data_IF_472665181493
#
_entry.id   IF_472665181493
#
_cell.length_a   1.000
_cell.length_b   1.000
_cell.length_c   1.000
_cell.angle_alpha   90.00
_cell.angle_beta   90.00
_cell.angle_gamma   90.00
#
_symmetry.space_group_name_H-M   'P 1'
#
loop_
_entity.id
_entity.type
_entity.pdbx_description
1 polymer ?
#
# COMPACT_ATOMS: atom_id res chain seq x y z
N UNK A 1 -5.13 57.00 -69.85
CA UNK A 1 -5.28 58.38 -69.68
C UNK A 1 -6.51 58.67 -68.25
N UNK A 2 -6.41 58.66 -67.37
CA UNK A 2 -6.31 58.94 -66.12
C UNK A 2 -6.30 57.74 -64.93
N UNK A 3 -5.03 57.38 -64.73
CA UNK A 3 -4.40 56.80 -63.16
C UNK A 3 -5.99 56.76 -62.36
N UNK A 4 -6.15 56.03 -61.34
CA UNK A 4 -7.15 55.95 -60.26
C UNK A 4 -6.09 55.24 -59.05
N UNK A 5 -5.74 55.87 -58.01
CA UNK A 5 -5.04 55.33 -57.07
C UNK A 5 -6.18 54.36 -56.35
N UNK A 6 -6.15 53.44 -56.20
CA UNK A 6 -6.84 53.09 -55.01
C UNK A 6 -6.05 52.77 -53.38
N UNK A 7 -6.53 53.03 -52.53
CA UNK A 7 -5.80 53.49 -51.06
C UNK A 7 -6.36 52.37 -50.29
N UNK A 8 -5.58 50.92 -50.16
CA UNK A 8 -6.35 49.85 -49.27
C UNK A 8 -5.47 50.45 -47.73
N UNK A 9 -6.75 50.50 -46.91
CA UNK A 9 -6.41 50.81 -45.51
C UNK A 9 -6.23 49.40 -44.85
N UNK A 10 -4.78 49.23 -44.27
CA UNK A 10 -4.82 47.79 -43.65
C UNK A 10 -5.10 47.98 -42.45
N UNK A 11 -6.03 47.59 -42.02
CA UNK A 11 -6.99 47.23 -40.44
C UNK A 11 -5.54 46.14 -40.10
N UNK A 12 -4.81 46.80 -38.95
CA UNK A 12 -4.05 46.09 -37.84
C UNK A 12 -5.39 45.57 -36.61
N UNK A 13 -5.53 44.90 -36.56
CA UNK A 13 -6.69 43.64 -35.60
C UNK A 13 -5.64 43.64 -34.17
N UNK A 14 -4.96 44.49 -33.22
CA UNK A 14 -4.46 44.18 -32.42
C UNK A 14 -5.59 43.20 -31.26
N UNK A 15 -4.48 41.84 -31.56
CA UNK A 15 -5.14 40.96 -30.42
C UNK A 15 -4.83 41.08 -28.69
N UNK A 16 -5.36 41.89 -28.31
CA UNK A 16 -5.17 41.83 -27.04
C UNK A 16 -5.37 40.86 -25.89
N UNK A 17 -4.71 39.98 -25.71
CA UNK A 17 -4.28 39.02 -24.71
C UNK A 17 -5.20 39.31 -23.23
N UNK A 18 -5.70 39.21 -22.86
CA UNK A 18 -6.52 39.60 -21.87
C UNK A 18 -5.95 38.54 -21.06
N UNK A 19 -4.75 38.95 -20.27
CA UNK A 19 -4.48 37.89 -19.19
C UNK A 19 -5.30 38.08 -17.79
N UNK A 20 -6.14 36.79 -17.93
CA UNK A 20 -7.17 37.06 -16.41
C UNK A 20 -5.95 36.37 -15.63
N UNK A 21 -5.66 37.63 -14.62
CA UNK A 21 -5.14 36.85 -13.77
C UNK A 21 -6.25 36.85 -13.14
N UNK A 22 -6.13 35.74 -11.40
CA UNK A 22 -7.02 35.18 -11.07
C UNK A 22 -7.31 36.10 -9.80
N UNK A 23 -7.51 37.17 -9.90
CA UNK A 23 -7.62 38.74 -8.86
C UNK A 23 -8.86 38.97 -8.62
N UNK A 24 -9.11 39.40 -9.79
CA UNK A 24 -10.84 39.98 -10.12
C UNK A 24 -12.03 39.17 -10.13
N UNK A 25 -12.10 38.34 -9.46
CA UNK A 25 -12.88 37.62 -8.94
C UNK A 25 -13.71 38.08 -7.69
N UNK A 26 -12.81 38.62 -6.52
CA UNK A 26 -12.88 39.41 -5.63
C UNK A 26 -13.85 40.47 -5.21
N UNK A 27 -14.34 41.14 -6.34
CA UNK A 27 -14.63 42.58 -6.09
C UNK A 27 -16.28 42.59 -6.78
N UNK A 28 -16.79 41.31 -6.73
CA UNK A 28 -18.03 41.19 -7.03
C UNK A 28 -18.99 40.93 -5.71
N UNK A 29 -19.18 41.35 -4.96
CA UNK A 29 -20.21 41.06 -3.85
C UNK A 29 -20.16 40.96 -2.71
N UNK A 30 -20.09 41.52 -1.90
CA UNK A 30 -20.93 41.33 -0.49
C UNK A 30 -22.35 41.00 -0.60
N UNK A 31 -22.40 40.07 -0.03
CA UNK A 31 -23.80 39.44 0.09
C UNK A 31 -24.25 38.04 -0.67
N UNK A 32 -23.12 37.18 -0.63
CA UNK A 32 -23.50 35.76 -1.22
C UNK A 32 -22.45 35.04 -0.23
N UNK A 33 -23.45 34.16 0.76
CA UNK A 33 -22.07 32.68 1.03
C UNK A 33 -22.40 32.15 0.06
N UNK A 34 -20.59 32.09 -0.29
CA UNK A 34 -20.25 31.51 -1.00
C UNK A 34 -20.36 30.07 -0.53
N UNK A 35 -20.48 28.98 -0.81
CA UNK A 35 -20.53 27.30 -1.20
C UNK A 35 -19.41 27.37 -0.74
N UNK A 36 -18.46 27.17 -0.33
CA UNK A 36 -16.86 26.18 -0.55
C UNK A 36 -17.49 25.22 -0.49
N UNK A 37 -16.30 24.67 -1.89
CA UNK A 37 -16.43 23.21 -1.90
C UNK A 37 -15.24 23.01 -0.53
N UNK A 38 -16.00 20.94 -0.29
CA UNK A 38 -14.91 20.48 0.64
C UNK A 38 -14.05 20.13 -0.60
N UNK A 39 -12.56 20.60 -0.12
CA UNK A 39 -11.56 20.27 -0.30
C UNK A 39 -10.80 19.10 0.12
N UNK A 40 -9.62 18.17 -0.02
CA UNK A 40 -9.33 16.86 0.59
C UNK A 40 -7.90 17.37 0.24
N UNK A 41 -6.97 16.92 1.53
CA UNK A 41 -5.41 16.63 0.82
C UNK A 41 -5.31 15.21 1.69
N UNK A 42 -4.30 14.62 1.33
CA UNK A 42 -3.85 13.18 1.71
C UNK A 42 -2.30 13.08 1.84
N UNK A 43 -2.14 12.65 2.90
CA UNK A 43 -0.55 12.54 2.99
C UNK A 43 -0.45 11.40 3.82
N UNK A 44 1.21 10.19 3.38
CA UNK A 44 1.20 9.17 4.40
C UNK A 44 1.78 9.82 5.78
N UNK A 45 2.02 9.53 7.04
CA UNK A 45 2.41 9.41 7.97
C UNK A 45 3.77 9.59 7.78
N UNK A 46 4.70 9.96 8.14
CA UNK A 46 6.49 10.12 8.10
C UNK A 46 6.45 8.53 8.14
N UNK A 47 6.58 8.38 6.43
CA UNK A 47 7.09 6.51 5.78
C UNK A 47 7.11 6.93 5.00
N UNK A 48 8.03 6.93 3.84
CA UNK A 48 8.17 6.41 2.62
C UNK A 48 9.85 6.94 2.27
N UNK A 49 10.71 6.44 2.84
CA UNK A 49 11.91 6.19 1.83
C UNK A 49 11.76 5.02 1.16
N UNK A 50 11.88 5.79 -0.33
CA UNK A 50 11.47 4.46 -1.57
C UNK A 50 12.70 4.05 -1.48
N UNK A 51 12.57 2.84 -1.20
CA UNK A 51 13.49 2.01 -1.62
C UNK A 51 13.91 1.65 -2.96
N UNK A 52 14.57 1.92 -3.92
CA UNK A 52 15.11 1.69 -4.98
C UNK A 52 14.84 0.53 -5.67
N UNK A 53 13.48 0.11 -6.67
CA UNK A 53 13.82 -1.22 -7.60
C UNK A 53 12.54 -2.09 -6.85
N UNK A 54 11.40 -1.78 -5.71
CA UNK A 54 10.34 -2.80 -5.81
C UNK A 54 9.20 -2.46 -6.69
N UNK A 55 9.24 -3.53 -7.34
CA UNK A 55 8.20 -3.93 -8.70
C UNK A 55 6.81 -4.49 -7.06
N UNK A 56 6.24 -3.85 -6.16
CA UNK A 56 5.23 -4.26 -5.29
C UNK A 56 4.68 -3.60 -5.35
N UNK A 57 3.21 -3.20 -5.35
CA UNK A 57 2.66 -1.73 -4.99
C UNK A 57 2.45 -1.46 -3.73
N UNK A 58 3.30 -1.29 -3.16
CA UNK A 58 3.44 -0.18 -2.22
C UNK A 58 2.88 1.16 -2.57
N UNK A 59 1.94 1.70 -1.44
CA UNK A 59 0.87 3.00 -1.43
C UNK A 59 2.45 4.37 -0.70
N UNK A 60 3.41 4.66 -1.63
CA UNK A 60 3.86 6.01 -1.17
C UNK A 60 2.87 7.50 -1.64
N UNK A 61 3.10 8.25 -1.22
CA UNK A 61 2.54 9.85 -1.32
C UNK A 61 2.55 9.74 -2.77
N UNK A 62 3.53 9.24 -3.52
CA UNK A 62 3.84 9.85 -4.70
C UNK A 62 3.35 8.40 -6.08
N UNK A 63 3.31 7.31 -5.42
CA UNK A 63 2.38 6.39 -5.74
C UNK A 63 1.14 6.34 -5.49
N UNK A 64 0.54 7.31 -4.72
CA UNK A 64 -1.02 7.55 -4.74
C UNK A 64 -1.28 8.60 -5.03
N UNK A 65 -0.53 9.64 -5.54
CA UNK A 65 -0.54 10.70 -6.30
C UNK A 65 -0.75 10.44 -7.87
N UNK A 66 0.06 9.38 -8.32
CA UNK A 66 0.30 9.11 -9.87
C UNK A 66 -0.90 7.95 -9.62
N UNK A 67 -1.46 7.41 -8.97
CA UNK A 67 -2.41 6.68 -8.81
C UNK A 67 -3.96 7.46 -9.94
N UNK A 68 -4.37 6.20 -11.17
CA UNK A 68 -5.40 6.78 -11.65
C UNK A 68 -6.33 6.29 -10.73
N UNK A 69 -6.70 5.43 -9.34
CA UNK A 69 -7.26 4.59 -8.80
C UNK A 69 -7.59 5.73 -7.55
N UNK A 70 -6.23 6.61 -6.80
CA UNK A 70 -6.51 7.54 -6.04
C UNK A 70 -7.31 6.78 -4.62
N UNK A 71 -7.74 7.84 -3.95
CA UNK A 71 -8.45 7.09 -2.68
C UNK A 71 -9.94 7.40 -2.60
N UNK A 72 -10.91 6.35 -1.85
CA UNK A 72 -12.02 6.38 -1.93
C UNK A 72 -12.67 7.29 -0.33
N UNK A 73 -13.51 8.02 -0.09
CA UNK A 73 -13.98 8.51 0.54
C UNK A 73 -15.71 8.72 1.18
N UNK A 74 -15.67 8.35 2.63
CA UNK A 74 -17.35 8.25 2.90
C UNK A 74 -17.53 9.34 4.00
N UNK A 75 -18.78 10.01 4.21
CA UNK A 75 -18.65 11.15 4.57
C UNK A 75 -20.32 11.25 5.45
N UNK A 76 -20.33 11.12 6.49
CA UNK A 76 -21.57 11.21 7.87
C UNK A 76 -21.71 12.84 7.82
N UNK A 77 -22.42 13.30 7.55
CA UNK A 77 -23.05 14.98 7.95
C UNK A 77 -23.78 14.30 9.16
N UNK A 78 -23.38 15.31 9.98
CA UNK A 78 -24.42 15.21 11.39
C UNK A 78 -24.71 17.06 11.67
N UNK A 79 -26.48 17.21 11.95
CA UNK A 79 -26.31 18.88 11.47
C UNK A 79 -26.92 19.68 12.36
N UNK A 80 -26.49 18.91 13.84
CA UNK A 80 -26.28 19.52 15.12
C UNK A 80 -24.34 19.82 15.13
N UNK A 81 -24.39 20.96 16.50
CA UNK A 81 -22.79 20.68 16.89
C UNK A 81 -22.69 19.63 18.25
N UNK A 82 -23.43 18.53 18.62
CA UNK A 82 -22.84 17.58 18.99
C UNK A 82 -21.32 17.36 18.77
N UNK A 83 -20.39 17.07 19.44
CA UNK A 83 -19.27 16.60 19.18
C UNK A 83 -19.30 15.13 19.13
N UNK A 84 -20.48 13.93 18.98
CA UNK A 84 -20.68 12.78 19.21
C UNK A 84 -20.46 12.13 17.11
N UNK A 85 -19.17 11.87 17.20
CA UNK A 85 -18.77 11.45 15.81
C UNK A 85 -19.99 9.98 15.62
N UNK A 86 -19.98 10.06 14.51
CA UNK A 86 -21.06 9.37 13.43
C UNK A 86 -20.60 8.81 12.39
N UNK A 87 -20.02 7.76 12.13
CA UNK A 87 -20.05 7.40 10.98
C UNK A 87 -20.89 7.01 9.98
N UNK A 88 -20.57 6.99 8.33
CA UNK A 88 -22.08 6.70 7.55
C UNK A 88 -21.45 7.06 6.47
N UNK A 89 -22.14 7.33 5.35
CA UNK A 89 -22.33 7.70 3.93
C UNK A 89 -23.38 9.07 3.49
N UNK A 90 -24.06 9.33 3.94
CA UNK A 90 -25.28 10.43 3.84
C UNK A 90 -24.47 11.37 3.09
N UNK A 91 -23.53 11.77 3.17
CA UNK A 91 -23.08 13.27 2.53
C UNK A 91 -22.22 12.49 1.26
N UNK A 92 -20.85 11.84 1.55
CA UNK A 92 -19.87 11.02 0.42
C UNK A 92 -20.37 9.67 0.73
N UNK A 93 -20.76 8.96 -0.07
CA UNK A 93 -20.77 7.74 -0.88
C UNK A 93 -19.33 7.31 -1.07
N UNK A 94 -18.65 6.23 -0.88
CA UNK A 94 -17.59 5.86 -2.10
C UNK A 94 -17.02 6.72 -2.69
N UNK A 95 -16.88 7.99 -2.36
CA UNK A 95 -17.11 9.27 -3.28
C UNK A 95 -14.81 8.68 -3.80
N UNK A 96 -14.84 8.70 -5.05
CA UNK A 96 -13.27 8.35 -5.41
C UNK A 96 -12.75 9.87 -5.46
N UNK A 97 -11.30 10.07 -5.29
CA UNK A 97 -10.89 11.32 -4.86
C UNK A 97 -9.14 10.58 -5.91
N UNK A 98 -9.02 11.56 -6.41
CA UNK A 98 -7.61 11.55 -7.70
C UNK A 98 -6.61 12.80 -7.75
N UNK A 99 -5.56 12.62 -7.68
CA UNK A 99 -4.74 13.61 -7.88
C UNK A 99 -4.51 14.01 -9.43
N UNK A 100 -4.99 15.48 -9.32
CA UNK A 100 -4.82 15.87 -10.88
C UNK A 100 -4.81 17.29 -11.25
N UNK A 101 -3.41 17.79 -11.96
CA UNK A 101 -3.31 19.37 -11.80
C UNK A 101 -2.56 19.94 -10.66
N UNK A 102 -1.56 19.28 -10.21
CA UNK A 102 -1.17 19.09 -8.36
C UNK A 102 -2.07 19.52 -7.26
N UNK A 103 -3.88 18.69 -7.59
CA UNK A 103 -4.72 18.85 -6.15
C UNK A 103 -5.32 17.80 -6.37
N UNK A 104 -5.91 17.17 -5.34
CA UNK A 104 -6.71 16.48 -5.45
C UNK A 104 -8.21 16.95 -5.56
N UNK A 105 -8.67 15.88 -6.89
CA UNK A 105 -10.01 16.38 -7.06
C UNK A 105 -11.31 15.18 -7.27
N UNK A 106 -12.48 15.66 -6.74
CA UNK A 106 -13.32 14.58 -7.20
C UNK A 106 -14.61 15.15 -7.83
N UNK A 107 -15.61 14.25 -8.74
CA UNK A 107 -16.84 15.19 -8.92
C UNK A 107 -18.03 13.90 -8.74
N UNK A 108 -19.22 14.26 -8.63
CA UNK A 108 -19.84 15.70 -8.43
C UNK A 108 -18.95 16.44 -7.05
N UNK A 109 -18.32 17.77 -7.20
CA UNK A 109 -18.55 18.74 -6.05
C UNK A 109 -19.73 18.84 -5.13
N UNK A 110 -18.81 18.71 -3.52
CA UNK A 110 -19.70 18.75 -2.39
C UNK A 110 -19.71 19.89 -1.88
N UNK A 111 -20.29 20.71 -1.27
CA UNK A 111 -19.64 22.04 -0.67
C UNK A 111 -20.35 21.67 1.00
N UNK A 112 -19.43 22.38 1.94
CA UNK A 112 -19.91 22.85 3.47
C UNK A 112 -21.21 23.25 3.73
N UNK A 113 -21.69 22.51 4.51
CA UNK A 113 -23.16 23.54 5.29
C UNK A 113 -22.85 24.05 6.38
N UNK A 114 -23.83 25.35 6.68
CA UNK A 114 -23.64 26.59 7.42
C UNK A 114 -23.44 25.88 8.68
N UNK A 115 -24.03 24.85 8.88
CA UNK A 115 -23.73 24.81 10.49
C UNK A 115 -23.74 22.77 10.76
N UNK A 116 -23.33 22.58 11.69
CA UNK A 116 -23.10 20.90 12.08
C UNK A 116 -21.99 20.53 11.43
N UNK A 117 -21.29 19.52 11.11
CA UNK A 117 -19.99 18.46 11.52
C UNK A 117 -19.85 17.47 10.17
N UNK A 118 -19.06 17.04 9.51
CA UNK A 118 -18.82 15.62 8.98
C UNK A 118 -17.51 15.02 9.32
N UNK A 119 -17.97 13.56 9.66
CA UNK A 119 -16.93 12.58 9.94
C UNK A 119 -16.83 12.02 9.06
N UNK A 120 -15.05 12.06 8.64
CA UNK A 120 -14.78 11.50 6.87
C UNK A 120 -14.40 9.83 7.49
N UNK A 121 -14.35 8.95 6.24
CA UNK A 121 -13.38 7.94 6.78
C UNK A 121 -12.76 7.71 5.39
N UNK A 122 -11.54 7.35 5.19
CA UNK A 122 -10.99 7.00 4.08
C UNK A 122 -10.05 6.11 3.99
N UNK A 123 -10.07 5.52 1.93
CA UNK A 123 -9.36 4.11 2.63
C UNK A 123 -8.46 4.49 0.67
N UNK A 124 -7.31 3.68 0.66
CA UNK A 124 -6.46 3.24 -0.56
C UNK A 124 -5.95 2.44 -0.98
N UNK A 125 -5.84 1.44 -1.70
CA UNK A 125 -6.78 2.33 -3.13
C UNK A 125 -7.65 2.10 -3.37
N UNK A 126 -8.58 3.00 -4.12
CA UNK A 126 -10.36 2.92 -4.45
C UNK A 126 -10.68 2.04 -5.40
N UNK A 127 -11.72 1.61 -4.60
CA UNK A 127 -12.65 0.05 -5.16
C UNK A 127 -13.72 0.45 -5.41
N UNK A 128 -14.14 0.81 -6.62
CA UNK A 128 -15.71 1.11 -7.42
C UNK A 128 -16.96 0.99 -6.54
N UNK A 129 -16.84 -0.67 -5.85
CA UNK A 129 -17.69 -1.50 -5.23
C UNK A 129 -17.61 -1.54 -3.78
N UNK A 130 -16.55 -1.14 -3.17
CA UNK A 130 -16.77 -1.22 -2.00
C UNK A 130 -17.68 -0.51 -0.83
N UNK A 131 -18.11 -1.50 -0.44
CA UNK A 131 -19.72 -1.03 0.79
C UNK A 131 -19.00 -0.74 2.16
N UNK A 132 -19.23 0.70 2.82
CA UNK A 132 -19.76 0.84 4.00
C UNK A 132 -20.58 0.53 5.24
N UNK A 133 -20.16 -0.53 6.08
CA UNK A 133 -20.81 -0.91 7.25
C UNK A 133 -20.57 -0.62 8.45
N UNK A 134 -21.03 0.74 9.05
CA UNK A 134 -20.99 1.74 10.01
C UNK A 134 -19.52 1.90 9.51
N UNK A 135 -18.71 1.52 10.15
CA UNK A 135 -17.02 2.14 10.27
C UNK A 135 -16.36 1.61 9.48
N UNK A 136 -17.04 0.19 8.43
CA UNK A 136 -16.14 -0.98 8.30
C UNK A 136 -16.14 -0.98 6.73
N UNK A 137 -15.17 -1.41 6.04
CA UNK A 137 -14.84 -2.17 4.86
C UNK A 137 -14.62 -3.67 4.80
N UNK A 138 -15.02 -3.99 3.42
CA UNK A 138 -14.69 -5.59 3.66
C UNK A 138 -13.14 -6.05 2.78
N UNK A 139 -11.98 -6.35 2.89
CA UNK A 139 -11.11 -6.43 2.08
C UNK A 139 -10.49 -7.64 1.69
N UNK A 140 -9.88 -7.92 0.35
CA UNK A 140 -9.32 -9.48 0.19
C UNK A 140 -8.13 -9.42 -0.82
N UNK A 141 -6.97 -9.86 -0.09
CA UNK A 141 -5.69 -9.84 -0.43
C UNK A 141 -5.87 -11.08 -1.88
N UNK A 142 -5.38 -10.24 -2.76
CA UNK A 142 -4.68 -11.32 -4.02
C UNK A 142 -4.15 -12.30 -3.83
N UNK A 143 -4.31 -13.68 -4.85
CA UNK A 143 -4.01 -15.15 -4.39
C UNK A 143 -2.29 -14.98 -4.76
N UNK A 144 -2.31 -14.25 -6.35
CA UNK A 144 -0.83 -14.03 -6.42
C UNK A 144 0.02 -12.87 -5.97
N UNK A 145 1.18 -13.12 -5.43
CA UNK A 145 1.59 -11.99 -4.90
C UNK A 145 2.41 -11.14 -5.89
N UNK A 146 2.25 -11.15 -7.13
CA UNK A 146 2.60 -10.01 -8.26
C UNK A 146 1.33 -8.86 -7.99
N UNK A 147 0.11 -9.52 -8.00
CA UNK A 147 -1.11 -8.79 -8.13
C UNK A 147 -1.55 -8.17 -6.49
N UNK A 148 -0.99 -8.16 -5.47
CA UNK A 148 -1.34 -7.65 -4.14
C UNK A 148 -1.06 -6.04 -4.55
N UNK A 149 -1.91 -5.40 -3.56
CA UNK A 149 -1.97 -4.16 -3.48
C UNK A 149 -1.88 -3.90 -1.85
N UNK A 150 -0.76 -2.83 -1.08
CA UNK A 150 -0.98 -2.24 -0.51
C UNK A 150 -2.59 -2.01 0.11
N UNK A 151 -2.94 -1.71 1.23
CA UNK A 151 -4.38 -0.90 1.74
C UNK A 151 -3.97 -0.04 3.02
N UNK A 152 -4.32 1.55 2.98
CA UNK A 152 -4.38 2.41 3.63
C UNK A 152 -5.87 2.89 4.24
N UNK A 153 -5.74 3.50 4.95
CA UNK A 153 -6.61 4.04 5.39
C UNK A 153 -6.34 5.43 6.42
N UNK A 154 -7.85 6.25 6.64
CA UNK A 154 -7.48 7.15 7.18
C UNK A 154 -8.67 7.70 7.89
N UNK A 155 -9.38 8.21 9.04
CA UNK A 155 -10.09 9.12 9.49
C UNK A 155 -9.91 10.30 9.72
N UNK A 156 -10.95 11.35 9.46
CA UNK A 156 -10.96 12.87 9.78
C UNK A 156 -12.26 13.00 10.49
N UNK A 157 -12.39 13.20 11.87
CA UNK A 157 -13.39 13.57 12.57
C UNK A 157 -13.94 15.07 12.45
N UNK A 158 -15.24 14.98 13.08
CA UNK A 158 -15.80 16.75 13.44
C UNK A 158 -15.48 17.31 12.66
N UNK A 159 -15.18 17.68 11.36
CA UNK A 159 -14.80 18.78 10.33
C UNK A 159 -16.04 19.63 9.99
N UNK A 160 -15.89 21.06 10.03
CA UNK A 160 -16.48 21.86 9.86
C UNK A 160 -16.05 22.84 8.90
N UNK A 161 -17.07 23.70 7.96
CA UNK A 161 -16.76 24.79 7.43
C UNK A 161 -15.24 25.76 7.58
N UNK A 162 -15.34 26.09 8.85
CA UNK A 162 -13.87 26.64 9.33
C UNK A 162 -12.64 25.66 8.80
N UNK A 163 -12.97 24.27 8.61
CA UNK A 163 -11.32 23.90 8.36
C UNK A 163 -10.89 23.94 6.88
N UNK A 164 -11.62 24.25 5.78
CA UNK A 164 -11.66 24.27 4.63
C UNK A 164 -11.66 22.90 4.07
N UNK A 165 -9.87 22.77 4.15
CA UNK A 165 -9.90 21.37 3.24
C UNK A 165 -9.74 20.15 4.71
N UNK A 166 -10.22 18.81 4.00
CA UNK A 166 -9.95 17.98 5.17
C UNK A 166 -9.07 17.18 4.77
N UNK A 167 -7.71 17.13 5.74
CA UNK A 167 -6.50 16.56 5.58
C UNK A 167 -6.33 14.97 5.95
N UNK A 168 -6.16 13.78 5.30
CA UNK A 168 -6.41 12.51 5.84
C UNK A 168 -4.73 12.16 6.35
N UNK A 169 -4.42 11.61 7.11
CA UNK A 169 -3.08 11.19 7.59
C UNK A 169 -3.27 9.47 7.29
N UNK A 170 -3.20 9.15 6.26
CA UNK A 170 -3.26 7.83 5.65
C UNK A 170 -1.90 7.10 6.97
N UNK A 171 -2.33 5.78 7.10
CA UNK A 171 -1.80 4.49 7.89
C UNK A 171 -1.61 2.77 6.95
N UNK A 172 -0.51 2.55 6.59
CA UNK A 172 -0.60 1.28 6.21
C UNK A 172 -1.41 0.02 7.19
N UNK A 173 -2.29 -0.75 6.62
CA UNK A 173 -3.17 -1.27 7.11
C UNK A 173 -2.98 -2.73 7.22
N UNK A 174 -1.80 -2.95 6.26
CA UNK A 174 -1.06 -4.55 6.37
C UNK A 174 -0.06 -4.77 6.53
N UNK A 175 0.81 -5.95 6.83
CA UNK A 175 1.97 -5.94 6.88
C UNK A 175 3.06 -6.74 5.57
N UNK A 176 3.75 -6.21 5.65
CA UNK A 176 4.81 -6.30 4.33
C UNK A 176 6.22 -7.03 4.70
N UNK A 177 6.09 -8.39 3.35
CA UNK A 177 7.03 -8.95 3.84
C UNK A 177 7.93 -9.20 2.63
N UNK A 178 9.05 -9.24 2.93
CA UNK A 178 10.17 -9.32 1.79
C UNK A 178 10.97 -10.36 1.96
N UNK A 179 12.14 -10.98 1.34
CA UNK A 179 13.14 -12.01 1.37
C UNK A 179 14.61 -11.66 1.10
N UNK A 180 15.15 -11.81 1.36
CA UNK A 180 16.83 -11.66 0.83
C UNK A 180 17.18 -13.96 0.65
N UNK A 181 17.69 -14.00 -0.61
CA UNK A 181 18.50 -14.87 -0.49
C UNK A 181 19.50 -14.72 -1.04
N UNK A 182 20.52 -16.08 -0.55
CA UNK A 182 22.26 -16.15 -1.15
C UNK A 182 22.66 -17.67 -0.70
N UNK A 183 23.68 -18.17 -0.90
CA UNK A 183 24.19 -19.15 -0.67
C UNK A 183 25.76 -19.15 0.21
N UNK A 184 25.60 -20.57 1.67
CA UNK A 184 27.06 -20.46 1.72
C UNK A 184 28.25 -21.44 1.25
N UNK A 185 27.49 -21.63 0.39
CA UNK A 185 28.34 -22.97 -1.05
C UNK A 185 29.30 -22.05 -2.00
N UNK A 186 30.90 -22.05 -1.25
CA UNK A 186 31.83 -21.25 -2.39
C UNK A 186 32.55 -22.45 -2.98
N UNK A 187 32.42 -22.39 -4.45
CA UNK A 187 33.37 -22.99 -5.12
C UNK A 187 33.03 -23.24 -6.49
N UNK A 188 34.21 -23.55 -7.20
CA UNK A 188 33.79 -23.85 -8.72
C UNK A 188 33.00 -25.27 -9.07
N UNK A 189 32.82 -25.95 -7.84
CA UNK A 189 32.92 -27.80 -8.42
C UNK A 189 31.31 -28.28 -7.83
N UNK A 190 30.77 -26.78 -6.86
CA UNK A 190 29.40 -26.78 -6.78
C UNK A 190 28.44 -25.60 -7.04
N UNK A 191 27.69 -26.15 -7.64
CA UNK A 191 26.52 -24.20 -7.72
C UNK A 191 25.26 -24.76 -7.03
N UNK A 192 24.26 -23.30 -6.53
CA UNK A 192 22.72 -23.74 -6.20
C UNK A 192 22.16 -22.98 -6.60
N UNK A 193 20.83 -23.61 -7.49
CA UNK A 193 19.91 -22.78 -7.82
C UNK A 193 18.71 -22.71 -7.21
N UNK A 194 18.21 -21.99 -6.86
CA UNK A 194 16.56 -21.71 -6.18
C UNK A 194 15.48 -21.89 -7.68
N UNK A 195 14.76 -22.71 -7.27
CA UNK A 195 13.49 -22.93 -8.07
C UNK A 195 12.71 -22.40 -7.01
N UNK A 196 12.41 -22.46 -5.77
CA UNK A 196 10.69 -21.72 -5.47
C UNK A 196 11.12 -21.30 -4.01
N UNK A 197 10.41 -20.34 -3.86
CA UNK A 197 9.94 -20.18 -2.83
C UNK A 197 8.40 -20.53 -1.71
N UNK A 198 7.81 -20.71 -0.84
CA UNK A 198 6.74 -21.14 -0.10
C UNK A 198 6.87 -21.13 0.88
N UNK A 199 5.52 -19.82 1.17
CA UNK A 199 4.99 -19.73 2.77
C UNK A 199 3.66 -20.58 2.80
N UNK A 200 3.63 -21.56 3.84
CA UNK A 200 2.51 -22.34 4.27
C UNK A 200 2.52 -22.73 5.77
N UNK A 201 1.27 -23.07 5.73
CA UNK A 201 1.16 -23.43 7.10
C UNK A 201 1.46 -24.51 8.02
N UNK A 202 2.25 -25.43 6.79
CA UNK A 202 2.59 -26.55 7.36
C UNK A 202 4.07 -27.10 6.39
N UNK A 203 5.26 -27.37 7.24
CA UNK A 203 6.02 -28.31 6.63
C UNK A 203 6.22 -28.74 5.26
N UNK A 204 5.11 -29.25 4.66
CA UNK A 204 5.22 -29.99 3.44
C UNK A 204 4.14 -29.09 2.76
N UNK A 205 3.98 -27.72 2.84
CA UNK A 205 3.20 -27.31 2.06
C UNK A 205 1.67 -27.07 2.15
N UNK A 206 0.98 -28.26 2.50
CA UNK A 206 -0.50 -28.44 2.74
C UNK A 206 -1.40 -27.46 3.59
N UNK A 207 -0.66 -27.12 4.60
CA UNK A 207 -2.03 -26.61 5.40
C UNK A 207 -1.95 -25.15 4.80
N UNK A 208 -2.89 -24.27 4.30
CA UNK A 208 -2.62 -22.91 4.58
C UNK A 208 -2.69 -22.19 5.71
N UNK A 209 -1.78 -20.78 5.59
CA UNK A 209 -1.26 -20.15 6.41
C UNK A 209 -2.20 -18.83 6.47
N UNK A 210 -2.28 -18.13 5.80
CA UNK A 210 -2.71 -16.78 5.42
C UNK A 210 -4.06 -16.84 5.48
N UNK A 211 -4.64 -15.37 6.12
CA UNK A 211 -6.09 -14.96 5.79
C UNK A 211 -6.15 -14.60 4.29
N UNK A 212 -7.02 -15.22 3.49
CA UNK A 212 -7.89 -14.49 2.51
C UNK A 212 -8.37 -13.05 2.33
N UNK A 213 -9.07 -13.19 3.31
CA UNK A 213 -10.14 -11.95 3.87
C UNK A 213 -10.25 -11.53 4.99
N UNK A 214 -10.34 -9.60 5.30
CA UNK A 214 -11.05 -9.46 6.66
C UNK A 214 -11.75 -8.45 6.70
N UNK A 215 -12.32 -7.96 7.85
CA UNK A 215 -13.03 -6.52 7.57
C UNK A 215 -12.32 -5.50 8.40
N UNK A 216 -12.48 -4.50 7.93
CA UNK A 216 -10.91 -3.85 8.46
C UNK A 216 -11.85 -2.42 9.01
N UNK A 217 -11.54 -1.72 9.74
CA UNK A 217 -12.33 -0.56 10.48
C UNK A 217 -11.81 0.57 10.67
N UNK A 218 -12.50 1.46 9.59
CA UNK A 218 -12.04 2.74 9.40
C UNK A 218 -11.46 3.60 10.16
N UNK A 219 -12.70 3.85 11.27
CA UNK A 219 -12.56 4.57 12.49
C UNK A 219 -11.68 4.34 13.31
N UNK A 220 -11.18 3.13 13.17
CA UNK A 220 -10.12 3.44 14.68
C UNK A 220 -8.49 4.18 14.52
N UNK A 221 -7.99 4.38 15.42
CA UNK A 221 -6.36 5.36 15.40
C UNK A 221 -5.33 4.08 15.14
N UNK A 222 -4.02 4.79 14.10
CA UNK A 222 -3.30 3.80 14.16
C UNK A 222 -2.83 2.94 15.18
N UNK A 223 -2.31 1.85 14.82
CA UNK A 223 -1.94 0.86 15.80
C UNK A 223 -2.70 0.24 16.86
N UNK A 224 -4.51 0.23 16.50
CA UNK A 224 -5.56 -0.19 16.73
C UNK A 224 -5.37 -1.58 16.95
N UNK A 225 -5.09 -2.64 18.09
CA UNK A 225 -5.21 -3.72 18.16
C UNK A 225 -6.52 -4.32 17.72
N UNK A 226 -7.64 -3.95 17.40
CA UNK A 226 -9.18 -4.35 17.13
C UNK A 226 -9.25 -4.08 15.70
N UNK A 227 -8.49 -3.47 14.95
CA UNK A 227 -8.36 -2.70 13.62
C UNK A 227 -9.08 -3.65 12.47
N UNK A 228 -8.49 -4.96 12.45
CA UNK A 228 -9.17 -6.45 11.89
C UNK A 228 -10.08 -6.84 12.55
N UNK A 229 -10.94 -7.48 11.75
CA UNK A 229 -11.89 -8.32 12.26
C UNK A 229 -12.86 -9.73 11.15
N UNK A 230 -13.28 -10.70 11.55
CA UNK A 230 -13.81 -11.27 10.75
C UNK A 230 -12.86 -11.74 9.22
N UNK A 231 -11.97 -12.74 9.92
CA UNK A 231 -11.12 -13.11 9.22
C UNK A 231 -11.57 -14.75 8.15
N UNK A 232 -11.57 -14.25 6.99
CA UNK A 232 -12.39 -15.68 6.59
C UNK A 232 -11.23 -16.14 5.43
N UNK A 233 -11.28 -17.37 5.35
CA UNK A 233 -10.38 -18.40 4.14
C UNK A 233 -8.52 -18.42 4.72
N UNK A 234 -8.10 -19.39 4.01
CA UNK A 234 -6.82 -19.14 3.95
C UNK A 234 -6.00 -19.69 3.19
N UNK A 235 -4.87 -19.05 2.24
CA UNK A 235 -4.04 -18.91 1.16
C UNK A 235 -2.54 -19.55 1.81
N UNK A 236 -1.87 -20.20 0.91
CA UNK A 236 -0.44 -20.21 0.77
C UNK A 236 0.38 -19.21 -0.18
N UNK A 237 0.83 -18.70 -0.20
CA UNK A 237 1.97 -17.96 -1.13
C UNK A 237 3.23 -18.64 -1.98
N UNK A 238 3.24 -19.14 -3.00
CA UNK A 238 4.26 -19.03 -3.84
C UNK A 238 5.25 -17.39 -3.99
N UNK A 239 6.21 -17.43 -3.27
CA UNK A 239 6.97 -15.97 -2.90
C UNK A 239 7.94 -15.76 -4.12
N UNK A 240 8.35 -17.13 -4.87
CA UNK A 240 9.22 -16.72 -6.06
C UNK A 240 9.15 -18.46 -6.68
N UNK A 241 8.95 -18.38 -8.02
CA UNK A 241 9.13 -19.46 -9.17
C UNK A 241 9.61 -19.54 -10.15
N UNK A 242 10.77 -20.13 -10.11
CA UNK A 242 11.66 -19.54 -11.56
C UNK A 242 13.02 -20.58 -11.21
N UNK A 243 14.26 -19.85 -12.00
CA UNK A 243 15.67 -20.50 -11.99
C UNK A 243 16.54 -19.54 -11.47
N UNK A 244 17.01 -19.22 -9.95
CA UNK A 244 18.00 -18.11 -10.13
C UNK A 244 18.92 -18.90 -9.05
N UNK A 245 20.07 -18.78 -9.89
CA UNK A 245 21.69 -19.28 -9.32
C UNK A 245 22.08 -18.15 -8.09
N UNK A 246 22.14 -18.99 -7.15
CA UNK A 246 23.02 -18.08 -5.99
C UNK A 246 24.44 -18.27 -5.72
N UNK A 247 24.59 -16.95 -4.85
CA UNK A 247 25.97 -16.81 -4.79
C UNK A 247 26.40 -16.49 -3.27
N UNK A 248 27.19 -15.78 -2.43
CA UNK A 248 27.32 -15.27 -1.29
C UNK A 248 27.01 -13.87 -1.41
N UNK A 249 26.63 -12.99 -2.28
CA UNK A 249 25.80 -12.11 -2.63
C UNK A 249 24.58 -12.23 -2.58
N UNK A 250 23.82 -11.70 -1.37
CA UNK A 250 22.25 -11.52 -1.70
C UNK A 250 21.63 -10.93 -2.41
N UNK A 251 20.71 -11.77 -3.19
CA UNK A 251 18.99 -11.44 -4.15
C UNK A 251 18.42 -11.18 -3.38
N UNK A 252 17.53 -10.11 -3.39
CA UNK A 252 16.24 -9.55 -2.40
C UNK A 252 14.66 -10.21 -3.52
N UNK A 253 13.71 -10.12 -3.30
CA UNK A 253 12.66 -10.50 -3.77
C UNK A 253 12.18 -9.18 -4.81
N UNK A 254 11.97 -9.88 -5.93
CA UNK A 254 10.81 -8.48 -6.85
C UNK A 254 10.08 -8.26 -6.19
N UNK A 255 8.84 -9.15 -5.98
CA UNK A 255 7.85 -8.19 -5.40
C UNK A 255 7.34 -8.95 -3.62
N UNK A 256 7.11 -7.91 -2.66
CA UNK A 256 6.80 -7.95 -1.28
C UNK A 256 5.54 -8.67 -1.32
N UNK A 257 4.98 -9.41 -0.92
CA UNK A 257 4.15 -10.07 0.07
C UNK A 257 3.57 -8.83 0.82
N UNK A 258 1.74 -8.80 0.85
CA UNK A 258 1.32 -8.22 1.59
C UNK A 258 0.04 -8.96 2.23
N UNK A 259 0.12 -8.99 3.60
CA UNK A 259 -0.97 -9.92 4.22
C UNK A 259 -1.65 -9.10 5.35
N UNK A 260 -2.82 -9.92 5.61
CA UNK A 260 -3.84 -9.17 6.95
C UNK A 260 -2.45 -9.34 8.08
N UNK A 261 -2.37 -8.82 8.97
CA UNK A 261 -1.84 -8.95 10.36
C UNK A 261 -2.00 -10.23 10.94
N UNK A 262 -1.01 -10.99 11.31
CA UNK A 262 -1.77 -12.22 12.11
C UNK A 262 -0.30 -12.62 12.86
N UNK A 263 -0.86 -13.91 13.92
CA UNK A 263 0.18 -13.80 14.78
C UNK A 263 0.68 -15.37 14.72
N UNK A 264 2.08 -15.61 14.35
CA UNK A 264 2.49 -17.22 14.06
C UNK A 264 3.92 -17.05 15.31
N UNK A 265 3.67 -16.19 16.15
CA UNK A 265 4.80 -16.45 17.64
C UNK A 265 4.54 -17.33 18.63
N UNK A 266 3.03 -18.04 18.63
CA UNK A 266 2.50 -18.32 20.30
C UNK A 266 2.16 -20.11 19.27
N UNK A 267 2.72 -21.06 20.12
CA UNK A 267 2.33 -22.41 19.84
C UNK A 267 1.34 -22.69 19.82
N UNK A 268 -0.03 -21.61 20.22
CA UNK A 268 -1.58 -22.04 20.28
C UNK A 268 -1.98 -21.50 18.96
N UNK A 269 -0.69 -20.72 18.33
CA UNK A 269 -1.51 -19.67 16.94
C UNK A 269 -1.08 -20.46 15.59
N UNK A 270 -1.28 -20.57 14.45
CA UNK A 270 -1.54 -21.29 13.03
C UNK A 270 0.59 -21.27 13.25
N UNK A 271 0.56 -22.23 12.30
CA UNK A 271 1.99 -22.63 12.00
C UNK A 271 2.34 -21.80 10.80
N UNK A 272 3.60 -21.05 10.96
CA UNK A 272 3.92 -20.78 9.46
C UNK A 272 5.44 -21.49 8.95
N UNK A 273 5.49 -21.78 7.81
CA UNK A 273 6.99 -22.62 7.49
C UNK A 273 7.35 -21.45 6.05
N UNK A 274 8.66 -21.32 5.83
CA UNK A 274 9.07 -21.40 4.34
C UNK A 274 9.73 -22.77 3.92
N UNK A 275 9.34 -22.73 2.94
CA UNK A 275 9.67 -23.84 1.93
C UNK A 275 10.69 -23.78 0.65
N UNK A 276 11.49 -24.09 0.62
CA UNK A 276 12.32 -23.74 -0.30
C UNK A 276 12.73 -24.85 -1.07
N UNK A 277 12.68 -24.74 -2.57
CA UNK A 277 13.30 -26.21 -3.25
C UNK A 277 14.23 -25.45 -3.97
N UNK A 278 15.29 -26.56 -4.24
CA UNK A 278 16.80 -25.77 -5.17
C UNK A 278 16.82 -26.95 -5.37
N UNK A 279 18.17 -26.69 -6.36
CA UNK A 279 18.92 -27.55 -7.05
C UNK A 279 20.39 -27.19 -6.52
N UNK A 280 21.10 -28.38 -6.77
CA UNK A 280 23.02 -28.54 -6.19
C UNK A 280 23.11 -28.99 -7.32
N UNK A 281 24.11 -28.20 -8.49
CA UNK A 281 24.68 -29.15 -9.45
C UNK A 281 26.00 -29.10 -9.24
N UNK A 282 26.44 -30.53 -9.67
CA UNK A 282 27.40 -31.10 -9.05
C UNK A 282 28.66 -30.44 -10.20
N UNK A 283 29.65 -29.31 -10.60
CA UNK A 283 30.29 -29.58 -11.74
C UNK A 283 31.90 -30.32 -12.02
N UNK A 284 31.62 -31.97 -11.84
CA UNK A 284 32.36 -32.60 -11.30
C UNK A 284 32.43 -33.58 -12.10
N UNK A 285 33.57 -33.87 -13.85
CA UNK A 285 33.34 -34.59 -14.43
C UNK A 285 32.19 -35.23 -15.78
N UNK A 286 31.78 -35.84 -14.59
CA UNK A 286 30.18 -36.34 -15.04
C UNK A 286 28.88 -35.56 -13.96
N UNK A 287 28.43 -34.35 -15.46
CA UNK A 287 27.50 -33.37 -14.49
C UNK A 287 26.42 -34.33 -13.71
N UNK A 288 26.15 -33.74 -12.58
CA UNK A 288 25.31 -34.73 -11.54
C UNK A 288 24.28 -33.24 -11.15
N UNK A 289 23.13 -33.52 -10.86
CA UNK A 289 22.13 -32.29 -10.36
C UNK A 289 21.10 -32.95 -9.40
N UNK A 290 21.22 -32.51 -8.22
CA UNK A 290 20.49 -33.01 -7.13
C UNK A 290 18.76 -31.92 -6.97
N UNK A 291 17.93 -32.34 -6.97
CA UNK A 291 17.08 -31.58 -6.43
C UNK A 291 16.84 -32.10 -4.92
N UNK A 292 16.32 -30.97 -3.91
CA UNK A 292 16.44 -30.71 -2.49
C UNK A 292 14.89 -29.54 -2.37
N UNK A 293 14.59 -30.21 -1.10
CA UNK A 293 13.56 -29.15 -0.64
C UNK A 293 13.70 -29.25 1.04
N UNK A 294 13.39 -28.10 1.65
CA UNK A 294 13.76 -27.96 3.00
C UNK A 294 12.84 -26.87 3.25
N UNK A 295 12.44 -27.12 4.64
CA UNK A 295 11.56 -26.46 5.29
C UNK A 295 12.22 -25.84 6.49
N UNK A 296 11.65 -24.29 6.93
CA UNK A 296 11.97 -23.70 8.45
C UNK A 296 10.65 -23.09 9.12
N UNK A 297 10.34 -23.37 10.40
CA UNK A 297 9.62 -23.01 10.91
C UNK A 297 9.61 -21.40 11.00
N UNK A 298 8.70 -20.73 10.85
CA UNK A 298 9.22 -18.89 11.07
C UNK A 298 7.55 -18.56 12.43
N UNK A 299 8.39 -18.03 13.56
CA UNK A 299 7.83 -17.88 14.90
C UNK A 299 7.83 -16.53 14.69
N UNK A 300 6.77 -15.31 14.28
CA UNK A 300 6.99 -14.18 14.22
C UNK A 300 5.21 -13.89 14.09
N UNK A 301 5.22 -12.88 14.88
CA UNK A 301 3.52 -11.78 14.51
C UNK A 301 4.00 -10.07 13.76
N UNK A 302 3.24 -11.10 12.35
CA UNK A 302 3.35 -10.11 11.58
C UNK A 302 1.85 -8.66 12.00
N UNK A 303 2.59 -7.69 11.82
CA UNK A 303 1.78 -6.28 12.62
C UNK A 303 1.71 -5.30 11.40
N UNK A 304 0.44 -5.13 11.28
CA UNK A 304 -0.13 -3.67 10.67
C UNK A 304 1.19 -2.50 10.83
N UNK A 305 1.15 -1.76 9.12
CA UNK A 305 1.91 -1.00 9.08
C UNK A 305 4.11 -1.13 9.33
N UNK A 306 4.07 -2.51 9.52
CA UNK A 306 5.54 -3.16 9.39
C UNK A 306 6.15 -3.93 8.60
N UNK A 307 7.45 -3.50 7.88
CA UNK A 307 8.23 -4.63 7.16
C UNK A 307 8.76 -5.39 7.58
N UNK A 308 8.77 -6.64 7.00
CA UNK A 308 9.72 -7.79 7.37
C UNK A 308 10.50 -8.39 6.70
N UNK A 309 11.45 -8.62 6.90
CA UNK A 309 12.77 -8.99 5.71
C UNK A 309 13.07 -10.63 5.90
N UNK A 310 12.87 -11.53 5.39
CA UNK A 310 13.07 -12.96 6.00
C UNK A 310 14.63 -13.09 5.17
N UNK A 311 15.68 -13.50 5.80
CA UNK A 311 16.89 -13.63 5.47
C UNK A 311 17.53 -15.29 5.23
N UNK A 312 17.04 -16.14 4.13
CA UNK A 312 17.80 -16.94 3.49
C UNK A 312 18.79 -17.13 3.25
N UNK A 313 19.94 -18.53 3.99
CA UNK A 313 21.56 -18.81 3.33
C UNK A 313 21.17 -20.32 3.22
N UNK A 314 21.05 -20.68 1.72
CA UNK A 314 21.18 -21.76 1.34
C UNK A 314 22.33 -22.60 1.39
N UNK A 315 22.66 -23.56 2.26
CA UNK A 315 23.93 -24.75 2.14
C UNK A 315 23.67 -26.09 1.30
N UNK A 316 24.54 -27.11 1.91
CA UNK A 316 24.86 -28.07 1.43
C UNK A 316 24.13 -28.93 2.62
N UNK A 317 23.45 -28.60 3.54
CA UNK A 317 23.38 -28.93 5.16
C UNK A 317 21.84 -27.55 5.20
N UNK A 318 21.17 -28.38 6.41
CA UNK A 318 19.73 -27.41 6.40
C UNK A 318 20.06 -25.68 6.24
N UNK A 319 19.25 -25.12 6.15
CA UNK A 319 18.65 -23.75 5.99
C UNK A 319 18.86 -22.93 6.94
N UNK A 320 20.18 -22.31 7.13
CA UNK A 320 20.27 -21.02 8.36
C UNK A 320 19.20 -19.91 8.19
N UNK A 321 18.06 -19.83 9.17
CA UNK A 321 17.52 -18.36 9.21
C UNK A 321 17.51 -17.68 9.84
N UNK A 322 17.47 -16.21 9.25
CA UNK A 322 17.46 -15.17 10.08
C UNK A 322 16.16 -14.00 9.64
N UNK A 323 15.34 -13.41 10.45
CA UNK A 323 14.24 -12.46 10.39
C UNK A 323 14.88 -11.25 11.19
N UNK A 324 14.56 -10.14 9.89
CA UNK A 324 14.92 -8.72 10.55
C UNK A 324 13.64 -8.04 10.48
N UNK A 325 12.98 -7.70 11.60
CA UNK A 325 11.86 -6.54 11.41
C UNK A 325 12.08 -5.17 11.23
N UNK A 326 11.70 -4.05 10.40
CA UNK A 326 12.16 -2.94 10.53
C UNK A 326 10.49 -2.24 10.17
N UNK A 327 10.09 -1.17 11.57
CA UNK A 327 9.15 -0.25 11.07
C UNK A 327 9.08 -0.26 9.72
N UNK A 328 8.09 -0.42 9.03
CA UNK A 328 7.76 0.75 7.87
C UNK A 328 7.69 1.95 7.88
N UNK A 329 8.37 2.89 8.64
CA UNK A 329 7.81 4.15 8.78
C UNK A 329 9.61 4.65 8.66
N UNK A 330 10.65 4.05 8.83
CA UNK A 330 12.01 4.59 9.04
C UNK A 330 12.98 3.04 8.95
N UNK A 331 13.96 3.11 7.89
CA UNK A 331 15.32 2.08 8.27
C UNK A 331 16.26 3.11 9.28
N UNK A 332 15.83 2.80 10.66
CA UNK A 332 16.98 2.40 11.49
C UNK A 332 17.82 1.38 11.85
N UNK A 333 18.90 1.66 11.69
CA UNK A 333 20.10 0.68 11.76
C UNK A 333 19.85 -0.16 13.26
N UNK A 334 19.22 -1.40 12.72
CA UNK A 334 19.33 -2.34 13.70
C UNK A 334 18.69 -3.93 13.29
N UNK A 335 19.43 -4.72 12.56
CA UNK A 335 19.50 -5.89 12.09
C UNK A 335 19.82 -6.82 13.63
N UNK A 336 18.35 -7.09 13.75
CA UNK A 336 18.63 -8.22 14.85
C UNK A 336 18.70 -9.56 14.57
N UNK A 337 20.11 -10.23 14.09
CA UNK A 337 20.54 -11.57 14.12
C UNK A 337 19.93 -12.47 15.06
N UNK A 338 19.59 -13.10 14.84
CA UNK A 338 19.32 -14.50 15.53
C UNK A 338 20.08 -15.30 15.08
N UNK A 339 21.04 -15.80 15.62
CA UNK A 339 21.96 -16.69 15.87
C UNK A 339 21.12 -18.04 16.15
N UNK A 340 20.51 -19.04 15.07
CA UNK A 340 20.16 -20.17 15.91
C UNK A 340 21.39 -21.55 16.32
N UNK A 341 22.32 -21.52 17.04
CA UNK A 341 23.01 -22.43 17.33
C UNK A 341 22.84 -22.53 18.78
N UNK A 342 22.06 -22.49 19.51
CA UNK A 342 22.56 -23.65 20.92
C UNK A 342 20.91 -24.90 20.85
#
# INVERSE_FOLDING_TARGET
MYKKFFMGIAAMAALTLVSCSSDDLNSLSDNSSKNEAISFDGYLGRSAVAVNGSRGSELTKDALQKSEEGFGVFGNYTATDVTTTTYGENWFKNQQVTYKTSAWTYNPLKYWLPEGHIDFLAYAPYAKNTALTESKINFTVADQVGNQKDLLWANATNKKKADKTVTFTFNHALAKIGYTVKTNVVGTFTTITLNKITLAGSADGKKNAFYTSGTIDLSKVNKATDLWTNFEGKQNFTWFNGTQNLTSTSVSNSNYLFVIPQDFSDAASDDLYVIVDYTINYNTGAAATMTSQVSSKITKKFEQGKAYTINLTIGLTPIEFNADVTEWEIPTDGAIDIDSWN
#
